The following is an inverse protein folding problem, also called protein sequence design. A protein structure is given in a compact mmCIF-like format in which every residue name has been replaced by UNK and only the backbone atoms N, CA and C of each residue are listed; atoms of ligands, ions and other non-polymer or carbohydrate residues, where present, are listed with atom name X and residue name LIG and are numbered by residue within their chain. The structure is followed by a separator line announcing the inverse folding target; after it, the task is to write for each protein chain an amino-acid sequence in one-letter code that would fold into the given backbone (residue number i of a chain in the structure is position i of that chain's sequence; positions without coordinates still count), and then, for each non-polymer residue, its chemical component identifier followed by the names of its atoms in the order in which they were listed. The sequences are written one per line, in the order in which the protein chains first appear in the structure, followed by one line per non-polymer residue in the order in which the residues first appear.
data_IF_287272873908
#
_entry.id   IF_287272873908
#
_cell.length_a   1.000
_cell.length_b   1.000
_cell.length_c   1.000
_cell.angle_alpha   90.00
_cell.angle_beta   90.00
_cell.angle_gamma   90.00
#
_symmetry.space_group_name_H-M   'P 1'
#
loop_
_entity.id
_entity.type
_entity.pdbx_description
1 polymer ?
#
# COMPACT_ATOMS: atom_id res chain seq x y z
N UNK A 1 -19.68 18.42 12.39
CA UNK A 1 -20.13 18.06 13.83
C UNK A 1 -19.26 18.09 15.21
N UNK A 2 -19.66 18.94 16.08
CA UNK A 2 -19.54 19.02 17.31
C UNK A 2 -18.95 18.03 18.20
N UNK A 3 -18.01 18.13 18.55
CA UNK A 3 -16.78 16.28 18.99
C UNK A 3 -18.16 16.17 20.83
N UNK A 4 -18.54 15.13 20.27
CA UNK A 4 -19.88 14.53 21.68
C UNK A 4 -18.68 14.23 22.88
N UNK A 5 -17.77 13.89 23.17
CA UNK A 5 -17.26 13.96 24.29
C UNK A 5 -16.68 15.21 24.96
N UNK A 6 -16.62 16.21 23.51
CA UNK A 6 -15.65 17.41 24.90
C UNK A 6 -17.15 18.33 25.05
N UNK A 7 -18.46 17.57 24.98
CA UNK A 7 -20.04 18.26 25.37
C UNK A 7 -20.39 17.55 26.66
N UNK A 8 -19.37 16.81 27.00
CA UNK A 8 -20.72 15.54 27.61
C UNK A 8 -20.37 15.55 28.87
N UNK A 9 -20.88 15.48 30.13
CA UNK A 9 -20.79 15.89 31.64
C UNK A 9 -19.46 14.89 31.87
N UNK A 10 -19.51 13.63 31.41
CA UNK A 10 -18.49 12.90 32.37
C UNK A 10 -17.35 12.96 31.43
N UNK A 11 -16.85 13.37 30.49
CA UNK A 11 -16.21 14.06 30.03
C UNK A 11 -15.01 15.33 30.13
N UNK A 12 -15.67 15.86 31.55
CA UNK A 12 -15.87 17.32 31.73
C UNK A 12 -14.12 16.81 32.83
N UNK A 13 -12.59 17.40 31.93
CA UNK A 13 -11.32 17.17 32.39
C UNK A 13 -10.43 16.03 31.86
N UNK A 14 -11.14 15.91 30.42
CA UNK A 14 -10.72 14.85 29.80
C UNK A 14 -9.47 15.62 28.75
N UNK A 15 -8.08 15.26 28.77
CA UNK A 15 -7.48 16.38 27.67
C UNK A 15 -7.88 15.80 26.37
N UNK A 16 -7.40 17.09 25.68
CA UNK A 16 -7.04 16.93 23.97
C UNK A 16 -6.99 15.69 23.64
N UNK A 17 -5.86 14.88 24.80
CA UNK A 17 -5.36 13.53 23.87
C UNK A 17 -6.38 12.58 24.10
N UNK A 18 -6.32 12.18 25.72
CA UNK A 18 -7.44 11.43 25.94
C UNK A 18 -8.90 11.55 24.96
N UNK A 19 -9.51 12.60 24.61
CA UNK A 19 -10.47 12.60 23.65
C UNK A 19 -10.04 12.42 22.18
N UNK A 20 -8.72 12.28 21.52
CA UNK A 20 -8.63 11.82 20.37
C UNK A 20 -8.48 10.27 20.47
N UNK A 21 -7.57 9.90 21.39
CA UNK A 21 -7.16 8.32 21.73
C UNK A 21 -8.58 8.00 21.23
N UNK A 22 -9.85 8.03 22.46
CA UNK A 22 -11.09 7.58 21.76
C UNK A 22 -11.54 7.65 20.63
N UNK A 23 -11.63 8.53 20.25
CA UNK A 23 -12.49 8.80 19.12
C UNK A 23 -11.69 7.76 18.01
N UNK A 24 -9.92 7.32 18.28
CA UNK A 24 -9.51 6.59 17.47
C UNK A 24 -9.91 4.90 17.77
N UNK A 25 -9.96 4.55 18.94
CA UNK A 25 -10.67 3.62 19.49
C UNK A 25 -11.74 3.49 18.90
N UNK A 26 -12.30 4.03 18.97
CA UNK A 26 -13.98 3.92 18.30
C UNK A 26 -13.96 4.05 16.50
N UNK A 27 -13.21 4.56 16.21
CA UNK A 27 -12.76 4.39 14.65
C UNK A 27 -12.36 3.21 14.01
N UNK A 28 -11.61 2.54 15.27
CA UNK A 28 -10.79 1.37 14.58
C UNK A 28 -11.85 -0.07 15.25
N UNK A 29 -12.58 0.41 16.28
CA UNK A 29 -13.72 -0.71 16.53
C UNK A 29 -15.05 -0.64 15.77
N UNK A 30 -15.37 0.60 15.14
CA UNK A 30 -16.61 0.41 14.15
C UNK A 30 -15.76 0.19 12.64
N UNK A 31 -14.63 0.69 12.47
CA UNK A 31 -14.01 0.31 11.29
C UNK A 31 -13.65 -1.18 11.08
N UNK A 32 -13.22 -1.59 12.06
CA UNK A 32 -12.42 -2.99 12.03
C UNK A 32 -13.53 -4.13 12.10
N UNK A 33 -14.73 -3.70 12.38
CA UNK A 33 -16.26 -4.80 12.34
C UNK A 33 -16.24 -4.98 10.72
N UNK A 34 -15.65 -7.09 10.86
CA UNK A 34 -16.31 -7.53 9.83
C UNK A 34 -17.30 -6.85 8.88
N UNK A 35 -18.73 -6.80 9.98
CA UNK A 35 -20.14 -6.39 9.39
C UNK A 35 -20.01 -5.35 8.36
N UNK A 36 -19.62 -4.26 9.32
CA UNK A 36 -19.54 -3.27 8.63
C UNK A 36 -18.27 -2.43 7.37
N UNK A 37 -17.20 -3.03 7.34
CA UNK A 37 -16.06 -3.82 6.36
C UNK A 37 -16.71 -3.89 5.42
N UNK A 38 -17.28 -4.91 5.65
CA UNK A 38 -18.22 -5.64 4.06
C UNK A 38 -19.53 -4.85 3.99
N UNK A 39 -20.21 -4.10 4.16
CA UNK A 39 -21.33 -3.43 4.39
C UNK A 39 -20.61 -2.00 3.61
N UNK A 40 -19.59 -1.80 4.04
CA UNK A 40 -18.99 -0.24 3.05
C UNK A 40 -18.41 -0.67 2.40
N UNK A 41 -18.01 -2.27 1.78
CA UNK A 41 -17.30 -2.25 0.65
C UNK A 41 -18.21 -3.14 -0.50
N UNK A 42 -19.42 -3.30 0.27
CA UNK A 42 -20.46 -3.99 -0.80
C UNK A 42 -21.34 -2.69 -1.26
N UNK A 43 -21.57 -1.53 -0.67
CA UNK A 43 -22.52 -0.27 -1.09
C UNK A 43 -21.15 0.39 -2.04
N UNK A 44 -19.87 1.02 -2.06
CA UNK A 44 -18.85 1.77 -2.01
C UNK A 44 -18.59 0.77 -3.38
N UNK A 45 -18.21 -0.52 -3.47
CA UNK A 45 -17.68 -1.86 -4.40
C UNK A 45 -17.40 -1.94 -5.63
N UNK A 46 -18.57 -1.45 -6.48
CA UNK A 46 -18.73 -1.62 -7.82
C UNK A 46 -17.15 -0.90 -8.58
N UNK A 47 -16.68 0.31 -8.52
CA UNK A 47 -16.24 0.86 -9.19
C UNK A 47 -15.19 0.74 -8.50
N UNK A 48 -14.81 0.37 -7.25
CA UNK A 48 -13.59 -0.02 -6.49
C UNK A 48 -13.08 -1.70 -6.57
N UNK A 49 -13.89 -2.64 -6.43
CA UNK A 49 -13.55 -4.08 -7.45
C UNK A 49 -12.98 -4.16 -8.98
N UNK A 50 -13.64 -2.90 -9.74
CA UNK A 50 -13.05 -3.15 -11.12
C UNK A 50 -12.04 -2.46 -10.68
N UNK A 51 -11.48 -1.25 -10.61
CA UNK A 51 -9.88 -0.51 -10.18
C UNK A 51 -8.86 -1.64 -9.23
N UNK A 52 -9.21 -2.17 -8.49
CA UNK A 52 -8.40 -3.53 -7.76
C UNK A 52 -7.99 -4.04 -9.13
N UNK A 53 -9.32 -5.10 -9.86
CA UNK A 53 -9.23 -5.82 -11.10
C UNK A 53 -8.10 -5.18 -12.18
N UNK A 54 -8.02 -4.23 -12.45
CA UNK A 54 -7.21 -3.47 -13.11
C UNK A 54 -5.73 -3.67 -13.03
N UNK A 55 -5.76 -2.87 -11.70
CA UNK A 55 -4.40 -2.44 -10.90
C UNK A 55 -3.99 -3.94 -11.11
N UNK A 56 -4.33 -4.86 -10.08
CA UNK A 56 -3.50 -6.73 -10.01
C UNK A 56 -3.42 -6.82 -11.63
N UNK A 57 -4.34 -6.82 -12.48
CA UNK A 57 -3.76 -7.58 -13.73
C UNK A 57 -2.47 -6.54 -14.53
N UNK A 58 -3.09 -5.09 -14.25
CA UNK A 58 -1.18 -4.10 -14.43
C UNK A 58 -0.36 -4.83 -13.53
N UNK A 59 -0.24 -4.88 -12.48
CA UNK A 59 0.82 -5.40 -11.28
C UNK A 59 1.52 -6.69 -11.87
N UNK A 60 0.40 -7.52 -12.46
CA UNK A 60 1.22 -8.91 -13.17
C UNK A 60 1.36 -8.97 -13.65
N UNK A 61 1.23 -8.42 -15.04
CA UNK A 61 1.79 -8.11 -16.55
C UNK A 61 3.21 -7.29 -16.38
N UNK A 62 3.22 -6.41 -15.35
CA UNK A 62 3.93 -5.97 -15.24
C UNK A 62 5.38 -6.55 -14.59
N UNK A 63 5.64 -7.94 -14.06
CA UNK A 63 6.42 -9.07 -13.01
C UNK A 63 7.62 -8.96 -13.84
N UNK A 64 7.83 -8.57 -15.36
CA UNK A 64 9.21 -8.78 -15.61
C UNK A 64 9.74 -7.28 -15.14
N UNK A 65 9.17 -6.39 -14.77
CA UNK A 65 9.83 -5.04 -14.70
C UNK A 65 11.30 -5.02 -13.32
N UNK A 66 12.43 -5.38 -13.53
CA UNK A 66 13.52 -5.17 -12.48
C UNK A 66 13.72 -4.01 -12.03
N UNK A 67 14.46 -4.12 -10.78
CA UNK A 67 14.81 -2.62 -10.09
C UNK A 67 15.82 -1.65 -10.98
N UNK A 68 16.45 -2.36 -11.97
CA UNK A 68 17.48 -1.66 -12.52
C UNK A 68 16.63 -0.95 -13.62
N UNK A 69 15.48 -1.37 -13.92
CA UNK A 69 14.43 -0.54 -15.37
C UNK A 69 13.80 0.96 -14.51
N UNK A 70 13.65 0.72 -12.85
CA UNK A 70 13.11 1.81 -12.19
C UNK A 70 14.26 3.02 -11.52
N UNK A 71 15.71 2.73 -12.27
CA UNK A 71 16.96 3.57 -11.45
C UNK A 71 17.24 3.18 -10.34
N UNK A 72 16.80 1.90 -10.02
CA UNK A 72 17.36 1.76 -8.14
C UNK A 72 18.84 1.12 -8.42
N UNK A 73 19.49 2.47 -7.52
CA UNK A 73 21.18 1.80 -7.32
C UNK A 73 21.37 0.35 -6.65
N UNK A 74 22.37 -0.07 -7.28
CA UNK A 74 22.77 -1.70 -7.44
C UNK A 74 22.78 -2.08 -6.02
N UNK A 75 23.69 -0.98 -4.53
CA UNK A 75 23.37 -1.64 -3.43
C UNK A 75 22.30 -1.47 -2.87
N UNK A 76 21.08 -1.27 -3.32
CA UNK A 76 19.98 -1.46 -2.67
C UNK A 76 19.21 -2.95 -3.55
N UNK A 77 19.21 -2.85 -4.58
CA UNK A 77 18.37 -4.45 -5.29
C UNK A 77 18.37 -5.28 -4.45
N UNK A 78 19.14 -5.61 -4.21
CA UNK A 78 19.08 -7.18 -3.23
C UNK A 78 19.01 -7.28 -1.90
N UNK A 79 18.88 -5.83 -1.22
CA UNK A 79 18.80 -5.94 0.17
C UNK A 79 17.57 -6.34 1.19
N UNK A 80 18.19 -6.98 2.16
CA UNK A 80 16.43 -7.55 2.47
C UNK A 80 15.58 -6.83 2.90
N UNK A 81 15.43 -5.79 3.55
CA UNK A 81 14.23 -4.68 4.00
C UNK A 81 13.02 -4.60 2.01
N UNK A 82 13.71 -4.81 1.21
CA UNK A 82 12.98 -4.71 0.09
C UNK A 82 11.86 -5.71 0.21
N UNK A 83 12.19 -7.26 0.96
CA UNK A 83 11.13 -8.11 1.02
C UNK A 83 10.15 -7.85 2.55
N UNK A 84 10.55 -7.51 3.59
CA UNK A 84 10.06 -6.84 4.50
C UNK A 84 9.39 -6.05 4.20
N UNK A 85 9.80 -4.75 3.07
CA UNK A 85 8.63 -3.67 2.99
C UNK A 85 7.37 -4.26 1.87
N UNK A 86 7.71 -4.99 1.52
CA UNK A 86 6.88 -5.70 0.21
C UNK A 86 5.87 -6.33 1.18
N UNK A 87 6.34 -7.49 2.66
CA UNK A 87 5.69 -7.48 3.44
C UNK A 87 4.47 -6.91 3.60
N UNK A 88 4.93 -5.93 4.45
CA UNK A 88 4.19 -4.51 5.06
C UNK A 88 3.37 -3.92 3.97
N UNK A 89 3.18 -3.75 2.57
CA UNK A 89 2.46 -3.46 1.68
C UNK A 89 1.37 -4.61 1.38
N UNK A 90 1.69 -5.80 1.69
CA UNK A 90 1.00 -6.34 1.39
C UNK A 90 -0.89 -6.99 2.73
N UNK A 91 0.41 -6.39 3.62
CA UNK A 91 -0.61 -6.47 4.80
C UNK A 91 -1.74 -5.74 4.47
N UNK A 92 -1.42 -4.48 4.03
CA UNK A 92 -2.90 -3.87 3.53
C UNK A 92 -3.93 -4.73 3.09
N UNK A 93 -4.00 -5.72 2.82
CA UNK A 93 -5.24 -6.38 2.41
C UNK A 93 -5.99 -7.38 3.48
N UNK A 94 -4.81 -7.25 4.42
CA UNK A 94 -5.57 -8.58 5.64
C UNK A 94 -5.90 -7.89 7.02
N UNK A 95 -5.32 -5.96 7.20
CA UNK A 95 -6.68 -5.40 7.94
C UNK A 95 -7.14 -4.41 7.39
N UNK A 96 -8.47 -3.98 8.24
CA UNK A 96 -9.46 -3.76 8.20
C UNK A 96 -9.79 -2.30 8.43
N UNK A 97 -9.42 -1.74 9.55
CA UNK A 97 -9.28 0.02 9.95
C UNK A 97 -8.63 0.68 9.24
N UNK A 98 -8.78 1.84 9.14
CA UNK A 98 -7.91 2.75 8.50
C UNK A 98 -6.71 2.42 8.63
N UNK A 99 -6.67 3.11 9.74
CA UNK A 99 -5.30 3.26 11.31
C UNK A 99 -4.18 2.27 11.01
N UNK A 100 -4.66 1.12 10.43
CA UNK A 100 -4.28 -0.44 10.18
C UNK A 100 -3.46 -0.07 9.47
N UNK A 101 -4.23 0.33 8.42
CA UNK A 101 -3.33 0.11 7.14
C UNK A 101 -3.22 1.59 6.63
N UNK A 102 -2.95 2.13 7.42
CA UNK A 102 -2.22 3.55 7.05
C UNK A 102 -0.90 3.46 7.63
N UNK A 103 -0.57 2.21 9.39
CA UNK A 103 0.27 1.33 9.84
C UNK A 103 0.89 1.13 9.13
N UNK A 104 0.52 -0.13 8.16
CA UNK A 104 1.20 -0.83 7.02
C UNK A 104 2.09 0.14 6.16
N UNK A 105 1.61 0.92 5.56
CA UNK A 105 2.26 2.25 4.88
C UNK A 105 3.94 2.81 5.33
N UNK A 106 3.08 3.15 6.62
CA UNK A 106 3.98 4.44 7.41
C UNK A 106 5.56 3.00 7.85
N UNK A 107 5.32 1.83 8.33
CA UNK A 107 5.81 0.61 8.36
C UNK A 107 7.04 0.44 7.13
N UNK A 108 6.56 0.31 5.93
CA UNK A 108 6.88 0.16 4.74
C UNK A 108 7.88 1.29 4.46
N UNK A 109 7.50 2.61 4.73
CA UNK A 109 7.94 3.51 4.55
C UNK A 109 9.17 3.59 5.30
N UNK A 110 9.24 3.40 6.37
CA UNK A 110 10.24 3.36 7.78
C UNK A 110 11.49 2.23 7.09
N UNK A 111 11.11 1.18 7.16
CA UNK A 111 11.87 -0.30 6.22
C UNK A 111 12.62 0.52 5.19
N UNK A 112 12.32 1.10 4.38
CA UNK A 112 13.02 1.41 2.88
C UNK A 112 13.84 2.69 3.71
N UNK A 113 13.49 3.66 4.23
CA UNK A 113 13.86 4.83 4.86
C UNK A 113 15.83 4.69 5.69
N UNK A 114 15.52 3.30 6.60
CA UNK A 114 16.44 3.09 7.44
C UNK A 114 17.45 2.26 6.58
N UNK A 115 17.11 1.26 5.68
CA UNK A 115 17.83 1.02 4.61
C UNK A 115 18.65 1.85 3.78
N UNK A 116 18.18 2.92 3.15
CA UNK A 116 18.91 3.85 2.36
C UNK A 116 19.71 4.45 3.22
N UNK A 117 19.26 4.62 4.24
CA UNK A 117 20.00 5.68 5.76
C UNK A 117 21.71 5.08 6.08
N UNK A 118 21.36 3.58 5.83
CA UNK A 118 22.60 2.17 6.41
C UNK A 118 23.18 2.24 5.18
N UNK A 119 22.93 2.78 3.65
CA UNK A 119 23.40 2.02 2.53
C UNK A 119 24.04 3.42 1.93
N UNK A 120 23.78 4.67 1.69
CA UNK A 120 23.92 5.84 1.38
C UNK A 120 25.35 6.76 2.08
N UNK A 121 25.26 7.02 3.48
CA UNK A 121 26.08 7.64 4.51
C UNK A 121 25.23 9.08 4.31
N UNK A 122 24.51 9.47 3.78
CA UNK A 122 23.93 10.66 3.70
C UNK A 122 22.41 10.74 4.19
N UNK A 123 21.93 11.63 4.33
CA UNK A 123 19.90 11.68 4.61
C UNK A 123 19.24 11.04 3.09
N UNK A 124 18.67 10.21 3.03
CA UNK A 124 17.30 9.53 2.48
C UNK A 124 17.02 10.77 1.70
N UNK A 125 16.58 10.65 0.11
CA UNK A 125 16.17 11.66 -0.16
C UNK A 125 14.64 10.93 -1.04
N UNK A 126 13.69 12.35 -1.25
CA UNK A 126 12.75 11.86 -1.83
C UNK A 126 12.77 10.75 -3.51
N UNK A 127 13.95 11.26 -3.63
CA UNK A 127 14.44 10.49 -5.40
C UNK A 127 14.84 9.24 -5.06
N UNK A 128 15.55 9.20 -3.93
CA UNK A 128 16.10 7.30 -3.68
C UNK A 128 14.49 6.89 -3.03
N UNK A 129 13.89 7.34 -2.44
CA UNK A 129 12.56 6.41 -1.97
C UNK A 129 11.42 6.42 -2.76
N UNK A 130 11.25 7.34 -3.84
CA UNK A 130 9.83 6.93 -4.37
C UNK A 130 10.17 5.19 -5.38
N UNK A 131 11.25 5.20 -6.32
CA UNK A 131 11.80 4.24 -6.96
C UNK A 131 11.72 3.25 -6.29
N UNK A 132 11.98 2.94 -5.43
CA UNK A 132 12.16 1.76 -4.44
C UNK A 132 10.17 1.27 -3.88
N UNK A 133 9.87 2.08 -3.18
CA UNK A 133 8.59 2.24 -3.08
C UNK A 133 7.27 1.67 -4.28
N UNK A 134 8.09 2.19 -5.72
CA UNK A 134 6.94 1.78 -6.86
C UNK A 134 7.53 0.29 -6.69
N UNK A 135 9.05 -0.15 -7.08
CA UNK A 135 9.14 -1.29 -6.80
C UNK A 135 8.67 -2.58 -5.68
N UNK A 136 8.78 -2.19 -4.52
CA UNK A 136 8.11 -3.21 -3.13
C UNK A 136 6.90 -2.84 -3.53
N UNK A 137 5.78 -2.00 -4.21
CA UNK A 137 4.15 -1.86 -4.45
C UNK A 137 4.38 -3.02 -5.54
N UNK A 138 4.81 -3.13 -6.70
CA UNK A 138 5.05 -3.77 -7.95
C UNK A 138 5.37 -5.10 -7.55
N UNK A 139 6.19 -5.71 -6.66
CA UNK A 139 6.41 -7.12 -5.91
C UNK A 139 5.45 -7.70 -4.84
N UNK A 140 4.29 -6.61 -4.66
CA UNK A 140 3.49 -7.11 -3.22
C UNK A 140 2.36 -7.55 -3.80
N UNK A 141 1.58 -7.51 -5.08
CA UNK A 141 0.57 -8.42 -5.44
C UNK A 141 -0.13 -7.91 -4.99
N UNK A 142 -0.31 -7.02 -4.08
CA UNK A 142 -2.12 -6.68 -3.25
C UNK A 142 -2.65 -6.08 -4.07
N UNK A 143 -3.91 -6.89 -3.84
CA UNK A 143 -5.32 -7.01 -4.63
C UNK A 143 -5.92 -6.19 -4.63
N UNK A 144 -6.27 -5.34 -3.39
CA UNK A 144 -7.09 -4.38 -2.93
C UNK A 144 -6.63 -3.17 -2.43
N UNK A 145 -5.32 -3.14 -3.19
CA UNK A 145 -4.24 -1.50 -2.83
C UNK A 145 -5.33 -0.35 -3.49
N UNK A 146 -5.88 0.06 -4.29
CA UNK A 146 -6.82 1.03 -5.16
C UNK A 146 -8.32 1.50 -4.17
N UNK A 147 -9.00 0.10 -3.95
CA UNK A 147 -9.77 0.56 -3.01
C UNK A 147 -9.91 0.82 -1.23
N UNK A 148 -8.43 0.27 -1.38
CA UNK A 148 -7.56 0.23 0.68
C UNK A 148 -7.25 1.88 0.30
N UNK A 149 -6.46 2.51 -0.80
CA UNK A 149 -6.09 3.79 -0.66
C UNK A 149 -7.22 5.10 -0.64
N UNK A 150 -8.37 4.26 -1.41
CA UNK A 150 -9.73 5.41 -1.37
C UNK A 150 -10.23 5.17 -0.06
N UNK A 151 -10.21 4.17 0.38
CA UNK A 151 -10.75 3.41 2.05
C UNK A 151 -10.12 4.45 3.06
N UNK A 152 -8.90 4.15 2.99
CA UNK A 152 -7.92 5.30 3.73
C UNK A 152 -8.34 6.65 3.54
N UNK A 153 -8.23 7.21 2.69
CA UNK A 153 -8.81 8.56 2.23
C UNK A 153 -9.67 9.39 2.82
N UNK A 154 -10.74 7.92 2.71
CA UNK A 154 -12.04 8.29 3.12
C UNK A 154 -12.82 8.06 4.16
N UNK A 155 -11.76 7.17 5.14
CA UNK A 155 -12.87 6.55 6.55
C UNK A 155 -11.43 7.45 7.54
N UNK A 156 -10.48 7.55 7.36
CA UNK A 156 -9.38 7.87 8.22
C UNK A 156 -9.85 9.31 8.72
N UNK A 157 -9.81 9.94 9.95
CA UNK A 157 -10.57 11.50 10.59
C UNK A 157 -9.44 12.21 9.55
N UNK A 158 -9.69 13.12 9.07
CA UNK A 158 -8.57 14.67 8.90
C UNK A 158 -7.19 15.13 9.88
N UNK A 159 -7.83 15.19 10.83
CA UNK A 159 -6.99 15.43 11.79
C UNK A 159 -6.26 14.58 12.33
N UNK A 160 -6.21 13.11 11.77
CA UNK A 160 -5.06 12.03 12.33
C UNK A 160 -4.20 12.02 10.63
N UNK A 161 -4.51 12.49 9.76
CA UNK A 161 -4.13 12.56 8.05
C UNK A 161 -2.91 13.63 7.79
N UNK A 162 -2.22 13.71 8.72
CA UNK A 162 -1.06 14.71 8.98
C UNK A 162 0.37 14.20 8.71
N UNK A 163 1.32 15.29 8.48
CA UNK A 163 2.74 14.88 8.57
C UNK A 163 3.25 13.99 7.79
N UNK A 164 3.67 12.85 8.23
CA UNK A 164 4.58 11.50 7.64
C UNK A 164 3.68 10.52 7.42
N UNK A 165 2.25 11.15 8.16
CA UNK A 165 1.52 9.51 7.78
C UNK A 165 0.73 10.15 6.68
N UNK A 166 0.49 11.37 6.16
CA UNK A 166 -0.12 11.96 5.26
C UNK A 166 1.15 11.79 3.97
N UNK A 167 2.06 12.37 4.12
CA UNK A 167 3.06 12.18 3.32
C UNK A 167 3.01 10.48 2.05
N UNK A 168 3.14 9.48 3.03
CA UNK A 168 3.48 8.38 2.72
C UNK A 168 2.45 7.82 2.11
N UNK A 169 1.40 8.15 2.91
CA UNK A 169 -0.34 8.04 1.89
C UNK A 169 0.17 8.29 0.14
N UNK A 170 0.33 10.04 0.47
CA UNK A 170 0.22 10.05 -0.83
C UNK A 170 1.30 9.73 -1.88
N UNK A 171 2.62 9.17 -1.42
CA UNK A 171 3.65 8.55 -2.25
C UNK A 171 3.11 7.68 -2.47
N UNK A 172 2.06 6.42 -1.92
CA UNK A 172 1.36 5.24 -1.90
C UNK A 172 0.77 5.55 -2.97
N UNK A 173 0.12 6.63 -3.36
CA UNK A 173 -1.41 7.34 -3.99
C UNK A 173 -0.26 7.04 -5.82
N UNK A 174 0.84 8.16 -5.69
CA UNK A 174 1.73 8.15 -6.25
C UNK A 174 2.53 7.00 -6.92
N UNK A 175 3.11 5.69 -6.09
CA UNK A 175 3.14 4.92 -6.82
C UNK A 175 2.60 3.82 -7.32
N UNK A 176 1.27 3.58 -7.01
CA UNK A 176 -0.16 3.18 -7.09
C UNK A 176 -0.65 4.08 -9.04
N UNK A 177 -0.11 4.94 -9.14
CA UNK A 177 -0.58 5.96 -10.21
C UNK A 177 0.37 5.70 -11.46
N UNK A 178 1.88 5.76 -11.19
CA UNK A 178 2.46 4.87 -11.59
C UNK A 178 2.82 3.92 -12.39
N UNK A 179 2.26 3.19 -11.56
CA UNK A 179 2.08 1.14 -11.98
C UNK A 179 1.30 1.44 -12.74
N UNK A 180 0.09 2.02 -12.89
CA UNK A 180 -1.38 1.83 -13.63
C UNK A 180 -0.90 2.03 -14.90
N UNK A 181 -0.46 3.42 -14.88
CA UNK A 181 -0.08 4.53 -16.23
C UNK A 181 1.22 3.97 -16.51
N UNK A 182 2.31 3.11 -16.44
CA UNK A 182 3.70 2.85 -16.66
C UNK A 182 4.00 2.04 -18.16
N UNK A 183 4.73 2.72 -18.98
CA UNK A 183 4.75 2.41 -20.20
C UNK A 183 6.56 1.96 -20.42
N UNK A 184 6.96 1.72 -21.81
CA UNK A 184 8.25 1.44 -21.56
C UNK A 184 8.87 3.19 -21.87
N UNK A 185 8.13 3.68 -22.12
CA UNK A 185 8.99 5.58 -21.75
C UNK A 185 9.51 6.11 -20.33
N UNK A 186 8.44 5.58 -19.53
CA UNK A 186 7.92 5.49 -17.68
C UNK A 186 9.93 4.76 -17.29
N UNK A 187 10.53 3.74 -17.76
CA UNK A 187 11.46 3.05 -17.00
C UNK A 187 12.47 2.93 -18.38
N UNK A 188 13.62 2.27 -17.63
CA UNK A 188 14.93 2.23 -18.16
C UNK A 188 14.90 0.97 -19.32
N UNK A 189 14.24 0.48 -20.26
CA UNK A 189 14.01 -0.76 -20.97
C UNK A 189 13.61 -0.23 -22.14
N UNK A 190 14.26 -1.16 -23.52
CA UNK A 190 14.02 -1.33 -25.05
C UNK A 190 12.25 -1.38 -24.74
N UNK A 191 11.69 0.06 -25.81
CA UNK A 191 10.62 -0.25 -25.68
C UNK A 191 9.94 -1.60 -27.17
N UNK A 192 10.46 -2.13 -27.60
CA UNK A 192 9.89 -3.46 -28.24
C UNK A 192 9.84 -4.71 -27.51
N UNK A 193 10.90 -4.88 -26.39
CA UNK A 193 11.46 -5.69 -25.40
C UNK A 193 10.36 -5.48 -24.50
N UNK A 194 9.54 -4.33 -24.17
CA UNK A 194 8.69 -4.05 -22.95
C UNK A 194 7.34 -4.83 -23.62
N UNK A 195 7.01 -4.09 -24.73
CA UNK A 195 5.49 -4.86 -25.34
C UNK A 195 5.77 -6.25 -25.95
N UNK A 196 6.73 -6.74 -25.88
CA UNK A 196 6.87 -8.60 -26.23
C UNK A 196 6.70 -8.79 -24.88
N UNK A 197 7.22 -8.56 -23.59
CA UNK A 197 6.81 -9.46 -22.38
C UNK A 197 6.02 -8.58 -21.75
N UNK A 198 5.03 -7.86 -22.18
CA UNK A 198 3.82 -7.11 -21.70
C UNK A 198 2.83 -8.32 -22.35
N UNK A 199 2.71 -7.81 -23.38
CA UNK A 199 1.92 -9.21 -24.26
C UNK A 199 2.03 -10.55 -23.75
N UNK A 200 2.78 -11.52 -23.70
CA UNK A 200 3.62 -12.21 -23.16
C UNK A 200 2.73 -12.35 -21.61
N UNK A 201 2.97 -11.58 -20.79
CA UNK A 201 2.14 -11.94 -19.57
C UNK A 201 0.69 -11.26 -19.46
N UNK A 202 -0.01 -10.69 -20.59
CA UNK A 202 -1.78 -10.74 -20.82
C UNK A 202 -2.04 -11.89 -21.10
N UNK A 203 -1.79 -12.11 -22.22
CA UNK A 203 -1.68 -13.89 -22.29
C UNK A 203 -1.89 -15.02 -21.58
N UNK A 204 -0.71 -14.85 -20.59
CA UNK A 204 -0.76 -15.69 -18.94
C UNK A 204 -1.80 -15.09 -18.06
N UNK A 205 -2.39 -14.01 -17.68
CA UNK A 205 -2.86 -13.69 -17.30
C UNK A 205 -4.70 -13.91 -17.73
N UNK A 206 -4.93 -14.02 -19.21
CA UNK A 206 -6.20 -14.61 -19.73
C UNK A 206 -6.38 -16.01 -19.49
N UNK A 207 -5.59 -16.64 -19.75
CA UNK A 207 -5.27 -18.17 -19.89
C UNK A 207 -5.65 -18.60 -18.01
N UNK A 208 -5.49 -17.46 -17.07
CA UNK A 208 -5.57 -17.81 -15.98
C UNK A 208 -7.02 -17.50 -15.27
N UNK A 209 -7.98 -17.05 -16.53
CA UNK A 209 -8.95 -16.14 -16.12
C UNK A 209 -9.11 -15.61 -15.44
N UNK A 210 -7.98 -14.36 -15.04
CA UNK A 210 -8.24 -13.36 -14.98
C UNK A 210 -8.11 -13.14 -13.16
N UNK A 211 -7.58 -14.46 -12.10
CA UNK A 211 -7.43 -14.44 -11.23
C UNK A 211 -6.05 -14.16 -10.91
N UNK A 212 -5.74 -13.12 -9.73
CA UNK A 212 -4.51 -12.86 -9.07
C UNK A 212 -4.04 -14.54 -8.24
N UNK A 213 -3.25 -15.14 -8.30
CA UNK A 213 -3.27 -16.50 -7.18
C UNK A 213 -2.62 -16.03 -6.22
N UNK A 214 -3.25 -16.11 -5.17
CA UNK A 214 -2.74 -15.76 -3.76
C UNK A 214 -2.16 -16.79 -3.46
N UNK A 215 -0.54 -16.48 -3.40
CA UNK A 215 0.54 -17.64 -2.94
C UNK A 215 0.41 -17.52 -1.45
N UNK A 216 -0.60 -18.00 -1.11
CA UNK A 216 -0.47 -18.13 0.34
C UNK A 216 1.25 -18.96 0.60
N UNK A 217 2.48 -18.28 1.28
CA UNK A 217 3.67 -19.02 1.15
C UNK A 217 2.44 -19.32 2.94
N UNK A 218 2.43 -20.97 3.17
CA UNK A 218 2.32 -22.29 3.80
C UNK A 218 3.58 -21.43 5.11
N UNK A 219 3.46 -20.73 6.54
CA UNK A 219 4.76 -21.32 7.13
C UNK A 219 5.12 -22.35 7.41
N UNK A 220 5.78 -23.42 6.95
CA UNK A 220 5.74 -24.19 7.70
C UNK A 220 6.47 -24.13 8.82
N UNK A 221 5.78 -24.89 10.00
CA UNK A 221 6.16 -24.53 11.19
C UNK A 221 7.51 -25.12 11.85
N UNK A 222 8.59 -24.87 11.68
CA UNK A 222 9.68 -25.51 12.61
C UNK A 222 9.95 -26.13 13.85
N UNK A 223 8.87 -26.33 14.54
CA UNK A 223 8.41 -27.22 15.85
C UNK A 223 6.94 -27.73 16.09
N UNK A 224 7.18 -29.00 14.89
CA UNK A 224 6.47 -30.07 14.96
C UNK A 224 7.31 -31.46 15.13
#
# INVERSE_FOLDING_TARGET
MENPFKTHKLWKGADDEDVQETLDALEAYILGDEQVFNSIFKNVGEPWERRDHNLSKRMFCLQFVKAENLDIKKIHQNHPALTLARKMIHQIDEVRAPQEKIECVFRAARIIYRMLNETSGESASADDFLPILIFVVLRSQASRLYSSLDYMAQFRRPSRLSGERHYYLVQLQTAVAFIDHMDAASITINPEEFEVKYKSREREWEERGGQVTIVSESVSDPRA
#
